data_IF_747679748895
#
_entry.id   IF_747679748895
#
_cell.length_a   1.000
_cell.length_b   1.000
_cell.length_c   1.000
_cell.angle_alpha   90.00
_cell.angle_beta   90.00
_cell.angle_gamma   90.00
#
_symmetry.space_group_name_H-M   'P 1'
#
loop_
_entity.id
_entity.type
_entity.pdbx_description
1 polymer ?
#
# COMPACT_ATOMS: atom_id res chain seq x y z
N UNK A 1 13.76 -2.79 10.52
CA UNK A 1 12.97 -2.19 10.91
C UNK A 1 11.69 -2.86 10.06
N UNK A 2 11.59 -4.16 10.49
CA UNK A 2 10.31 -5.16 9.32
C UNK A 2 9.41 -5.03 10.47
N UNK A 3 7.91 -4.67 9.94
CA UNK A 3 6.62 -4.87 10.31
C UNK A 3 6.60 -3.34 11.27
N UNK A 4 6.83 -2.23 10.41
CA UNK A 4 5.99 -1.14 10.74
C UNK A 4 4.80 -1.39 10.45
N UNK A 5 4.03 -1.45 8.73
CA UNK A 5 3.31 -1.70 7.92
C UNK A 5 2.70 -2.98 7.83
N UNK A 6 1.34 -2.96 7.72
CA UNK A 6 0.68 -4.29 7.01
C UNK A 6 -0.05 -3.88 6.02
N UNK A 7 -0.42 -4.88 5.25
CA UNK A 7 -2.09 -4.39 3.81
C UNK A 7 -2.76 -5.68 4.26
N UNK A 8 -3.80 -4.76 4.04
CA UNK A 8 -5.37 -6.13 3.79
C UNK A 8 -6.00 -5.87 2.33
N UNK A 9 -5.12 -6.66 1.46
CA UNK A 9 -6.16 -6.75 0.27
C UNK A 9 -7.58 -7.64 0.21
N UNK A 10 -8.81 -7.29 0.18
CA UNK A 10 -9.75 -7.29 0.24
C UNK A 10 -10.07 -8.84 -0.50
N UNK A 11 -10.85 -9.58 0.43
CA UNK A 11 -10.80 -10.72 -0.07
C UNK A 11 -10.19 -12.22 0.21
N UNK A 12 -8.64 -11.15 0.50
CA UNK A 12 -6.89 -12.13 0.95
C UNK A 12 -6.64 -12.25 2.07
N UNK A 13 -5.25 -13.02 2.71
CA UNK A 13 -4.81 -13.05 3.48
C UNK A 13 -4.44 -11.36 3.89
N UNK A 14 -3.62 -11.46 5.01
CA UNK A 14 -2.71 -10.05 5.27
C UNK A 14 -1.32 -9.91 5.18
N UNK A 15 -1.60 -9.08 4.15
CA UNK A 15 0.43 -9.29 3.64
C UNK A 15 1.13 -7.78 4.56
N UNK A 16 2.89 -8.54 4.55
CA UNK A 16 3.33 -7.31 5.16
C UNK A 16 4.06 -6.69 3.79
N UNK A 17 4.59 -5.46 4.29
CA UNK A 17 5.73 -4.99 3.11
C UNK A 17 7.46 -5.20 3.68
N UNK A 18 8.06 -5.26 2.68
CA UNK A 18 9.51 -5.67 2.75
C UNK A 18 9.99 -4.45 2.52
N UNK A 19 11.21 -3.88 3.46
CA UNK A 19 11.56 -2.77 3.31
C UNK A 19 12.71 -2.81 1.65
N UNK A 20 12.58 -2.11 1.01
CA UNK A 20 13.36 -2.08 -0.20
C UNK A 20 14.19 -0.58 -0.03
N UNK A 21 14.35 0.26 0.54
CA UNK A 21 15.05 1.74 0.72
C UNK A 21 15.45 1.71 2.15
N UNK A 22 15.94 3.43 2.64
CA UNK A 22 16.40 3.57 3.97
C UNK A 22 14.89 3.76 4.36
N UNK A 23 13.75 4.70 3.52
CA UNK A 23 12.25 4.65 4.15
C UNK A 23 11.62 4.51 3.08
N UNK A 24 11.97 3.45 2.32
CA UNK A 24 10.61 3.10 1.59
C UNK A 24 10.51 1.30 1.56
N UNK A 25 9.40 1.24 1.03
CA UNK A 25 9.00 -0.23 1.85
C UNK A 25 7.42 -0.54 0.75
N UNK A 26 7.65 -2.10 -0.20
CA UNK A 26 7.03 -2.51 -0.65
C UNK A 26 6.22 -3.33 -0.45
N UNK A 27 5.05 -3.72 -0.73
CA UNK A 27 4.46 -4.79 -0.83
C UNK A 27 3.56 -5.26 -2.37
N UNK A 28 3.93 -6.70 -2.72
CA UNK A 28 2.95 -7.04 -3.88
C UNK A 28 1.90 -7.48 -3.66
N UNK A 29 0.95 -7.26 -4.58
CA UNK A 29 -0.42 -8.00 -4.47
C UNK A 29 -0.82 -9.31 -5.44
N UNK A 30 -0.47 -10.25 -5.43
CA UNK A 30 -1.06 -11.38 -6.45
C UNK A 30 -2.32 -10.91 -7.00
N UNK A 31 -2.36 -11.40 -8.12
CA UNK A 31 -4.37 -11.53 -8.83
C UNK A 31 -4.65 -9.84 -8.54
N UNK A 32 -3.77 -9.00 -8.54
CA UNK A 32 -4.24 -7.61 -8.18
C UNK A 32 -5.34 -7.21 -9.16
N UNK A 33 -5.63 -7.72 -10.44
CA UNK A 33 -6.54 -7.35 -11.53
C UNK A 33 -7.78 -7.36 -10.54
N UNK A 34 -8.11 -8.49 -9.71
CA UNK A 34 -9.34 -8.76 -9.16
C UNK A 34 -9.52 -8.23 -7.24
N UNK A 35 -8.23 -7.19 -6.81
CA UNK A 35 -8.99 -6.75 -5.84
C UNK A 35 -9.36 -5.15 -5.88
N UNK A 36 -10.29 -4.89 -5.35
CA UNK A 36 -11.22 -3.81 -5.37
C UNK A 36 -11.11 -2.26 -3.92
N UNK A 37 -10.00 -2.94 -3.10
CA UNK A 37 -10.27 -2.50 -2.09
C UNK A 37 -8.77 -3.29 -1.05
N UNK A 38 -8.04 -2.00 -1.06
CA UNK A 38 -6.69 -2.41 0.28
C UNK A 38 -6.87 -1.46 1.50
N UNK A 39 -6.41 -2.23 2.56
CA UNK A 39 -6.30 -1.95 3.30
C UNK A 39 -5.04 -1.32 4.13
N UNK A 40 -3.94 -0.26 4.32
CA UNK A 40 -2.94 0.08 4.83
C UNK A 40 -2.89 0.61 6.38
N UNK A 41 -2.20 -0.22 7.16
CA UNK A 41 -2.44 0.29 8.85
C UNK A 41 -0.71 0.13 9.05
N UNK A 42 -0.80 0.52 10.02
CA UNK A 42 0.66 0.82 11.32
C UNK A 42 0.18 -0.46 12.07
N UNK A 43 0.96 -1.52 12.54
CA UNK A 43 1.18 -2.54 13.31
C UNK A 43 1.04 -1.86 14.68
N UNK A 44 1.57 -0.82 14.92
CA UNK A 44 1.66 -0.56 16.45
C UNK A 44 2.94 -0.86 17.25
N UNK A 45 3.43 -1.53 16.51
CA UNK A 45 5.27 -1.89 17.24
C UNK A 45 5.99 -0.82 17.04
N UNK A 46 5.78 -0.05 16.29
CA UNK A 46 6.72 1.33 16.30
C UNK A 46 6.27 2.18 15.66
N UNK A 47 5.73 3.22 16.37
CA UNK A 47 5.26 4.84 16.20
C UNK A 47 6.03 5.53 15.18
N UNK A 48 5.78 6.45 14.54
CA UNK A 48 6.61 7.10 13.60
C UNK A 48 7.22 8.29 14.42
N UNK A 49 8.17 9.04 13.99
CA UNK A 49 8.91 9.71 14.69
C UNK A 49 8.19 11.06 14.09
N UNK A 50 7.64 11.97 15.33
CA UNK A 50 6.95 13.17 15.74
C UNK A 50 7.51 13.83 14.39
N UNK A 51 6.15 14.39 14.09
CA UNK A 51 6.25 15.27 12.73
C UNK A 51 5.94 14.46 11.41
N UNK A 52 6.38 13.20 11.52
CA UNK A 52 6.59 12.41 10.03
C UNK A 52 5.14 11.12 9.94
N UNK A 53 5.47 10.60 8.32
CA UNK A 53 3.95 10.00 8.03
C UNK A 53 4.74 9.49 6.74
N UNK A 54 3.64 8.29 6.84
CA UNK A 54 3.95 7.70 5.16
C UNK A 54 3.29 8.05 3.75
N UNK A 55 3.60 8.32 2.81
CA UNK A 55 2.51 8.59 1.59
C UNK A 55 2.58 7.36 1.50
N UNK A 56 1.32 6.43 1.15
CA UNK A 56 1.14 5.26 0.02
C UNK A 56 0.81 5.84 -1.22
N UNK A 57 1.36 4.51 -1.86
CA UNK A 57 1.31 4.69 -3.46
C UNK A 57 1.20 3.18 -3.76
N UNK A 58 0.61 3.68 -5.03
CA UNK A 58 0.37 2.26 -6.15
C UNK A 58 0.88 2.27 -7.02
N UNK A 59 1.31 0.72 -7.67
CA UNK A 59 1.70 0.80 -9.26
C UNK A 59 0.59 -0.21 -9.76
N UNK A 60 -0.18 -0.16 -11.05
CA UNK A 60 -0.61 -1.34 -11.86
C UNK A 60 0.25 -2.09 -12.29
N UNK A 61 -0.10 -3.10 -12.31
CA UNK A 61 0.54 -3.77 -13.47
C UNK A 61 -0.34 -3.69 -14.97
N UNK A 62 0.72 -3.54 -16.33
CA UNK A 62 0.31 -2.53 -17.60
C UNK A 62 0.67 -3.66 -18.76
N UNK A 63 -0.37 -3.98 -19.42
CA UNK A 63 -0.48 -4.91 -20.64
C UNK A 63 0.90 -5.04 -20.96
N UNK A 64 0.80 -3.92 -21.46
CA UNK A 64 2.62 -3.98 -22.81
C UNK A 64 3.81 -3.58 -22.16
N UNK A 65 3.67 -3.45 -20.91
CA UNK A 65 5.57 -3.11 -20.22
C UNK A 65 5.71 -1.77 -20.04
N UNK A 66 4.63 -0.76 -20.67
CA UNK A 66 5.15 0.55 -20.27
C UNK A 66 4.61 0.95 -18.61
N UNK A 67 5.65 1.11 -18.16
CA UNK A 67 5.71 1.89 -16.78
C UNK A 67 4.34 2.74 -16.07
N UNK A 68 3.57 2.06 -15.82
CA UNK A 68 1.93 3.25 -15.78
C UNK A 68 2.76 4.18 -14.59
N UNK A 69 3.83 3.97 -13.98
CA UNK A 69 4.50 4.77 -13.16
C UNK A 69 3.77 4.64 -11.39
N UNK A 70 3.86 5.59 -10.25
CA UNK A 70 3.66 5.09 -8.96
C UNK A 70 2.38 6.21 -8.78
N UNK A 71 1.11 5.95 -8.43
CA UNK A 71 0.07 6.76 -7.87
C UNK A 71 0.01 7.29 -6.58
N UNK A 72 -0.21 8.14 -6.43
CA UNK A 72 -0.55 8.56 -4.95
C UNK A 72 -2.08 8.05 -4.78
N UNK A 73 -2.55 7.50 -3.46
CA UNK A 73 -3.46 7.30 -2.95
C UNK A 73 -3.88 8.26 -1.71
N UNK A 74 -2.69 8.49 -0.88
CA UNK A 74 -2.65 9.09 0.15
C UNK A 74 -1.81 8.86 1.64
N UNK A 75 -1.75 8.66 2.63
CA UNK A 75 -0.93 8.54 3.42
C UNK A 75 -1.51 8.28 5.29
N UNK A 76 -0.47 7.72 5.96
CA UNK A 76 -0.89 7.33 7.18
C UNK A 76 -0.13 7.89 8.15
N UNK A 77 -0.48 8.15 9.33
CA UNK A 77 0.45 8.75 10.32
C UNK A 77 0.28 8.45 11.96
N UNK A 78 0.99 8.55 12.90
CA UNK A 78 0.36 8.63 14.06
C UNK A 78 -0.90 8.53 14.81
N UNK A 79 -1.72 9.97 14.48
CA UNK A 79 -2.87 10.33 14.73
C UNK A 79 -4.37 9.92 13.41
N UNK A 80 -3.38 8.88 12.28
CA UNK A 80 -4.34 8.20 11.15
C UNK A 80 -3.74 6.85 11.07
N UNK A 81 -3.57 5.89 11.94
CA UNK A 81 -2.58 4.73 11.84
C UNK A 81 -3.37 3.70 10.76
N UNK A 82 -4.31 3.91 9.98
CA UNK A 82 -4.89 2.95 9.09
C UNK A 82 -6.03 3.66 7.87
N UNK A 83 -5.86 3.25 6.47
CA UNK A 83 -6.52 3.75 5.05
C UNK A 83 -7.25 3.17 4.79
N UNK A 84 -8.32 3.21 4.31
CA UNK A 84 -8.70 2.26 2.97
C UNK A 84 -8.64 2.66 1.62
N UNK A 85 -8.20 2.02 0.56
CA UNK A 85 -8.19 2.62 -0.67
C UNK A 85 -9.15 1.45 -1.73
N UNK A 86 -9.89 2.49 -2.61
CA UNK A 86 -10.43 1.93 -4.08
C UNK A 86 -9.33 2.10 -5.11
N UNK A 87 -8.82 0.33 -5.49
CA UNK A 87 -8.14 0.56 -6.01
C UNK A 87 -8.27 -0.15 -7.21
N UNK A 88 -9.77 -0.70 -7.59
CA UNK A 88 -10.22 -1.29 -8.40
C UNK A 88 -9.94 -0.69 -9.82
N UNK A 89 -9.50 -1.15 -10.76
CA UNK A 89 -9.14 -0.49 -12.03
C UNK A 89 -10.62 0.08 -12.62
N UNK A 90 -11.28 0.96 -13.86
CA UNK A 90 -12.08 0.45 -13.88
C UNK A 90 -11.83 -0.06 -15.75
N UNK A 91 -11.88 -0.90 -15.74
CA UNK A 91 -11.92 -1.92 -17.11
C UNK A 91 -13.08 -0.81 -17.83
N UNK A 92 -12.02 0.29 -18.67
CA UNK A 92 -12.48 0.69 -20.40
C UNK A 92 -12.96 -0.25 -21.08
N UNK A 93 -14.25 -1.06 -21.27
CA UNK A 93 -14.79 -1.96 -22.19
C UNK A 93 -14.57 -0.96 -23.20
#
# INVERSE_FOLDING_TARGET
>A
MNEVFGLIAAGRSPSQFVQVGEREFLCEIGDAANVNHVVVFMTGLHPFPDGMGSSVYVRWPTPDGQDAGWHYLGFVCNMKPSVIFKIAQVLTG
#
